data_IF_895647751077
#
_entry.id   IF_895647751077
#
_cell.length_a   1.000
_cell.length_b   1.000
_cell.length_c   1.000
_cell.angle_alpha   90.00
_cell.angle_beta   90.00
_cell.angle_gamma   90.00
#
_symmetry.space_group_name_H-M   'P 1'
#
loop_
_entity.id
_entity.type
_entity.pdbx_description
1 polymer ?
#
# COMPACT_ATOMS: atom_id res chain seq x y z
N UNK A 1 -12.45 0.48 39.73
CA UNK A 1 -12.30 -0.23 38.74
C UNK A 1 -11.14 0.44 37.31
N UNK A 2 -10.37 -0.46 37.49
CA UNK A 2 -9.41 -0.24 37.20
C UNK A 2 -9.65 -0.39 35.40
N UNK A 3 -9.62 0.68 34.34
CA UNK A 3 -9.69 0.77 33.24
C UNK A 3 -8.64 0.24 32.53
N UNK A 4 -8.20 -1.06 32.01
CA UNK A 4 -6.98 -1.67 31.52
C UNK A 4 -7.11 -1.04 30.14
N UNK A 5 -5.53 -0.26 30.07
CA UNK A 5 -5.18 0.82 28.82
C UNK A 5 -4.78 -0.46 28.08
N UNK A 6 -6.54 -0.83 27.31
CA UNK A 6 -5.48 -1.59 25.95
C UNK A 6 -5.40 -0.89 24.95
N UNK A 7 -3.65 -0.98 25.19
CA UNK A 7 -2.83 -0.63 24.10
C UNK A 7 -2.93 -1.59 22.11
N UNK A 8 -4.31 -0.80 21.63
CA UNK A 8 -4.68 -1.38 20.46
C UNK A 8 -2.91 -0.98 19.46
N UNK A 9 -1.85 -2.35 19.65
CA UNK A 9 -1.04 -1.76 18.74
C UNK A 9 -1.21 -2.11 17.21
N UNK A 10 -1.45 -1.18 15.88
CA UNK A 10 -1.59 -1.61 15.04
C UNK A 10 -0.06 -2.37 13.92
N UNK A 11 -0.73 -2.94 13.49
CA UNK A 11 0.32 -3.74 12.41
C UNK A 11 0.20 -3.51 11.30
N UNK A 12 1.34 -2.90 10.44
CA UNK A 12 1.62 -2.58 9.10
C UNK A 12 2.08 -3.61 8.19
N UNK A 13 2.11 -3.38 6.65
CA UNK A 13 2.92 -4.37 5.78
C UNK A 13 4.05 -4.07 6.34
N UNK A 14 5.10 -5.11 6.35
CA UNK A 14 6.52 -5.09 6.64
C UNK A 14 7.16 -4.05 5.61
N UNK A 15 8.16 -3.14 6.04
CA UNK A 15 8.90 -2.00 4.88
C UNK A 15 9.90 -2.83 4.49
N UNK A 16 11.03 -2.23 4.08
CA UNK A 16 11.87 -2.97 2.87
C UNK A 16 12.92 -3.83 4.04
N UNK A 17 13.36 -2.54 4.46
CA UNK A 17 14.45 -3.32 5.88
C UNK A 17 13.77 -4.01 6.74
N UNK A 18 12.95 -4.41 7.13
CA UNK A 18 11.97 -5.75 7.78
C UNK A 18 12.07 -6.35 6.80
N UNK A 19 12.24 -6.54 5.73
CA UNK A 19 11.96 -7.66 4.47
C UNK A 19 13.21 -7.80 4.68
N UNK A 20 14.61 -7.10 4.34
CA UNK A 20 15.53 -7.99 4.31
C UNK A 20 16.07 -8.14 5.79
N UNK A 21 15.80 -8.00 6.88
CA UNK A 21 16.13 -8.64 8.20
C UNK A 21 15.72 -10.49 8.13
N UNK A 22 14.30 -9.94 7.84
CA UNK A 22 14.01 -11.71 7.79
C UNK A 22 14.04 -12.51 6.63
N UNK A 23 14.63 -12.12 5.65
CA UNK A 23 15.42 -12.44 4.72
C UNK A 23 17.06 -13.27 4.95
N UNK A 24 17.58 -12.69 6.40
CA UNK A 24 19.05 -12.76 7.06
C UNK A 24 19.84 -12.04 6.51
N UNK A 25 19.57 -10.39 5.98
CA UNK A 25 20.44 -9.45 4.82
C UNK A 25 20.14 -8.46 5.60
N UNK A 26 20.51 -8.12 7.12
CA UNK A 26 20.57 -7.20 8.18
C UNK A 26 21.64 -6.56 7.48
N UNK A 27 22.94 -6.73 7.25
CA UNK A 27 24.36 -5.94 7.28
C UNK A 27 24.50 -5.36 5.94
N UNK A 28 23.10 -5.63 4.44
CA UNK A 28 22.67 -4.90 3.52
C UNK A 28 21.78 -3.75 3.88
N UNK A 29 20.58 -4.10 4.69
CA UNK A 29 19.97 -2.80 5.53
C UNK A 29 20.96 -1.80 6.40
N UNK A 30 21.69 -2.11 7.34
CA UNK A 30 22.69 -1.30 7.92
C UNK A 30 23.31 -0.51 7.11
N UNK A 31 24.19 -1.41 6.15
CA UNK A 31 25.02 -0.72 5.52
C UNK A 31 24.27 0.89 4.89
N UNK A 32 22.78 0.32 3.85
CA UNK A 32 21.92 1.35 3.51
C UNK A 32 21.63 2.24 4.25
N UNK A 33 21.31 2.38 5.30
CA UNK A 33 21.19 3.33 6.23
C UNK A 33 22.26 4.29 6.77
N UNK A 34 23.49 3.20 6.87
CA UNK A 34 25.13 4.17 7.51
C UNK A 34 25.42 5.11 6.05
N UNK A 35 25.08 4.79 4.78
CA UNK A 35 25.43 5.36 3.56
C UNK A 35 24.23 6.71 3.61
N UNK A 36 23.45 6.29 3.84
CA UNK A 36 21.98 7.34 3.96
C UNK A 36 22.50 8.56 4.66
N UNK A 37 22.83 8.14 6.29
CA UNK A 37 23.42 9.15 6.88
C UNK A 37 24.21 9.80 6.82
N UNK A 38 25.21 9.27 6.27
CA UNK A 38 26.97 10.27 5.54
C UNK A 38 26.65 10.67 4.60
N UNK A 39 25.38 10.63 4.04
CA UNK A 39 25.32 11.04 2.81
C UNK A 39 26.55 11.17 1.48
N UNK A 40 26.96 9.18 1.64
CA UNK A 40 28.02 8.90 0.76
C UNK A 40 27.38 7.52 -0.25
N UNK A 41 27.19 7.72 -1.43
CA UNK A 41 26.66 6.89 -2.50
C UNK A 41 26.88 5.29 -2.17
N UNK A 42 26.16 4.27 -2.19
CA UNK A 42 26.41 2.92 -2.46
C UNK A 42 27.38 2.40 -3.34
N UNK A 43 28.64 1.41 -2.76
CA UNK A 43 28.98 1.31 -4.29
C UNK A 43 28.12 0.29 -5.43
N UNK A 44 28.63 0.38 -6.60
CA UNK A 44 28.13 -0.21 -7.73
C UNK A 44 27.46 -1.42 -7.31
N UNK A 45 28.13 -2.48 -6.64
CA UNK A 45 28.22 -3.87 -6.48
C UNK A 45 26.51 -4.18 -5.45
N UNK A 46 27.07 -3.25 -4.20
CA UNK A 46 26.15 -3.04 -3.72
C UNK A 46 24.88 -2.68 -3.82
N UNK A 47 24.91 -1.42 -4.63
CA UNK A 47 23.61 -0.85 -5.11
C UNK A 47 22.97 -1.71 -5.76
N UNK A 48 23.59 -2.35 -6.52
CA UNK A 48 22.61 -3.27 -7.67
C UNK A 48 22.15 -4.15 -6.85
N UNK A 49 22.57 -5.43 -5.66
CA UNK A 49 21.90 -6.11 -4.71
C UNK A 49 20.72 -5.20 -4.31
N UNK A 50 21.18 -4.01 -3.09
CA UNK A 50 20.03 -3.42 -3.12
C UNK A 50 18.31 -3.13 -3.87
N UNK A 51 19.13 -2.52 -5.28
CA UNK A 51 18.06 -2.43 -5.63
C UNK A 51 17.32 -3.99 -6.91
N UNK A 52 17.97 -4.60 -6.59
CA UNK A 52 17.54 -5.97 -6.93
C UNK A 52 16.22 -6.54 -5.83
N UNK A 53 17.15 -6.28 -4.40
CA UNK A 53 15.95 -6.59 -3.37
C UNK A 53 14.77 -5.58 -3.41
N UNK A 54 15.08 -4.54 -3.25
CA UNK A 54 13.84 -3.47 -3.38
C UNK A 54 12.99 -3.93 -4.42
N UNK A 55 13.06 -3.79 -6.44
CA UNK A 55 12.64 -4.83 -6.73
C UNK A 55 11.78 -5.78 -6.56
N UNK A 56 11.97 -6.44 -6.12
CA UNK A 56 11.32 -7.94 -5.60
C UNK A 56 10.68 -7.76 -4.44
N UNK A 57 10.67 -6.66 -3.34
CA UNK A 57 9.80 -6.28 -2.00
C UNK A 57 8.61 -5.45 -2.91
N UNK A 58 8.94 -4.98 -4.39
CA UNK A 58 7.79 -4.49 -5.28
C UNK A 58 6.56 -5.40 -5.62
N UNK A 59 7.29 -6.62 -5.87
CA UNK A 59 6.62 -7.21 -6.40
C UNK A 59 5.96 -8.57 -5.33
N UNK A 60 6.58 -8.99 -3.93
CA UNK A 60 5.81 -9.80 -3.09
C UNK A 60 4.95 -8.70 -2.23
N UNK A 61 5.15 -7.52 -1.98
CA UNK A 61 4.80 -6.56 -1.20
C UNK A 61 5.85 -6.86 0.41
N UNK A 62 4.62 -6.24 1.75
CA UNK A 62 5.15 -6.23 2.87
C UNK A 62 4.54 -7.18 3.67
N UNK A 63 3.36 -7.55 3.09
CA UNK A 63 2.32 -8.94 3.71
C UNK A 63 2.77 -10.30 4.63
N UNK A 64 3.43 -9.88 5.99
CA UNK A 64 4.23 -11.10 6.41
C UNK A 64 3.89 -12.90 5.84
N UNK A 65 2.46 -13.15 5.57
CA UNK A 65 2.42 -14.41 5.03
C UNK A 65 3.05 -14.34 3.50
N UNK A 66 2.83 -13.22 2.87
CA UNK A 66 4.14 -13.55 1.30
C UNK A 66 5.37 -13.62 1.48
N UNK A 67 5.73 -12.48 2.21
CA UNK A 67 7.15 -12.63 2.61
C UNK A 67 7.66 -13.84 3.20
N UNK A 68 6.75 -14.43 4.23
CA UNK A 68 7.26 -15.89 4.59
C UNK A 68 7.31 -17.12 3.68
N UNK A 69 6.49 -16.93 2.95
CA UNK A 69 6.49 -17.57 1.60
C UNK A 69 7.38 -17.76 0.44
N UNK A 70 7.64 -16.55 0.18
CA UNK A 70 9.38 -16.34 -0.66
C UNK A 70 10.54 -16.93 0.28
N UNK A 71 10.41 -16.56 1.51
CA UNK A 71 11.80 -17.19 2.38
C UNK A 71 11.90 -18.58 2.32
N UNK A 72 10.32 -19.29 2.66
CA UNK A 72 10.81 -20.35 2.75
C UNK A 72 10.62 -21.39 1.26
N UNK A 73 10.46 -20.86 0.32
CA UNK A 73 11.00 -20.92 -1.46
C UNK A 73 10.38 -22.89 -1.44
N UNK A 74 9.58 -23.25 -0.39
CA UNK A 74 9.14 -24.87 -0.66
C UNK A 74 7.60 -24.78 -0.32
N UNK A 75 7.02 -23.64 -0.45
CA UNK A 75 5.33 -23.66 -0.22
C UNK A 75 5.35 -24.48 -1.94
N UNK A 76 4.54 -25.27 -1.93
CA UNK A 76 3.67 -25.59 -3.24
C UNK A 76 2.83 -24.76 -3.93
N UNK A 77 2.20 -23.86 -2.74
CA UNK A 77 1.52 -22.50 -3.36
C UNK A 77 2.89 -21.12 -3.78
N UNK A 78 2.10 -20.96 -5.08
CA UNK A 78 3.29 -19.90 -5.67
C UNK A 78 3.01 -18.60 -5.28
N UNK A 79 3.85 -17.45 -5.63
CA UNK A 79 3.46 -16.53 -5.20
C UNK A 79 2.73 -15.69 -5.33
N UNK A 80 2.25 -15.74 -7.01
CA UNK A 80 1.13 -15.35 -7.25
C UNK A 80 -0.61 -16.14 -6.79
N UNK A 81 -0.61 -16.98 -6.16
CA UNK A 81 -1.51 -17.74 -5.58
C UNK A 81 -1.57 -17.12 -4.16
N UNK A 82 -0.54 -16.60 -3.22
CA UNK A 82 -0.77 -16.09 -2.07
C UNK A 82 -1.09 -14.97 -1.87
N UNK A 83 -1.24 -13.79 -3.16
CA UNK A 83 -1.42 -12.91 -3.48
C UNK A 83 -2.70 -12.44 -3.88
N UNK A 84 -2.91 -13.05 -4.81
CA UNK A 84 -4.30 -13.84 -5.03
C UNK A 84 -5.49 -13.92 -3.59
N UNK A 85 -4.80 -14.63 -2.78
CA UNK A 85 -5.77 -14.91 -1.49
C UNK A 85 -5.62 -13.87 -0.45
N UNK A 86 -4.53 -12.61 -0.67
CA UNK A 86 -4.54 -12.00 0.17
C UNK A 86 -5.46 -11.04 -0.35
N UNK A 87 -5.56 -10.72 -1.67
CA UNK A 87 -6.52 -9.69 -2.59
C UNK A 87 -8.01 -10.24 -2.47
N UNK A 88 -8.32 -11.40 -2.06
CA UNK A 88 -9.41 -12.43 -2.06
C UNK A 88 -9.89 -12.22 -0.42
N UNK A 89 -8.79 -12.02 0.60
CA UNK A 89 -9.40 -11.66 1.73
C UNK A 89 -9.73 -10.38 2.38
N UNK A 90 -9.06 -9.40 1.31
CA UNK A 90 -9.34 -8.19 1.52
C UNK A 90 -10.99 -7.59 0.92
N UNK A 91 -10.82 -8.14 -0.26
CA UNK A 91 -12.73 -8.75 -0.63
C UNK A 91 -13.30 -8.65 0.15
N UNK A 92 -13.32 -10.32 1.23
CA UNK A 92 -14.40 -10.74 1.28
C UNK A 92 -14.64 -9.85 3.24
N UNK A 93 -13.15 -8.93 3.35
CA UNK A 93 -13.62 -8.38 4.18
C UNK A 93 -14.18 -7.07 3.92
N UNK A 94 -14.20 -6.05 2.84
CA UNK A 94 -15.13 -4.91 2.38
C UNK A 94 -16.42 -5.27 2.62
N UNK A 95 -16.55 -6.93 2.01
CA UNK A 95 -17.99 -7.33 1.79
C UNK A 95 -18.73 -7.60 3.21
N UNK A 96 -18.05 -7.80 4.20
CA UNK A 96 -18.38 -8.45 5.69
C UNK A 96 -18.81 -7.59 6.53
N UNK A 97 -18.25 -5.83 5.99
CA UNK A 97 -17.89 -4.93 7.11
C UNK A 97 -18.91 -4.04 6.63
N UNK A 98 -19.03 -3.65 5.03
CA UNK A 98 -20.04 -2.57 4.94
C UNK A 98 -21.23 -2.56 4.72
N UNK A 99 -21.99 -2.02 4.37
CA UNK A 99 -23.58 -2.45 3.86
C UNK A 99 -23.48 -2.53 2.50
N UNK A 100 -24.79 -3.20 1.89
CA UNK A 100 -24.78 -3.98 0.45
C UNK A 100 -24.92 -2.47 -0.62
N UNK A 101 -25.34 -1.36 -0.43
CA UNK A 101 -24.93 -0.25 -0.93
C UNK A 101 -23.41 0.30 -1.05
N UNK A 102 -22.79 0.25 -0.01
CA UNK A 102 -21.58 0.97 0.26
C UNK A 102 -20.35 0.19 -0.36
N UNK A 103 -21.18 -1.43 -0.22
CA UNK A 103 -19.72 -2.62 -0.69
C UNK A 103 -19.68 -2.37 -1.90
N UNK A 104 -20.85 -1.68 -3.03
CA UNK A 104 -20.12 -1.19 -4.43
C UNK A 104 -19.20 -0.35 -4.33
N UNK A 105 -19.78 0.28 -3.41
CA UNK A 105 -18.88 1.80 -4.04
C UNK A 105 -17.77 1.80 -3.77
N UNK A 106 -17.23 0.99 -2.48
CA UNK A 106 -16.07 0.53 -1.96
C UNK A 106 -15.22 0.01 -2.96
N UNK A 107 -15.73 -1.19 -4.13
CA UNK A 107 -15.05 -1.90 -4.75
C UNK A 107 -14.97 -0.80 -5.98
N UNK A 108 -15.93 -0.18 -6.38
CA UNK A 108 -15.38 0.45 -7.37
C UNK A 108 -14.51 1.44 -7.44
N UNK A 109 -14.48 2.54 -6.08
CA UNK A 109 -13.09 3.17 -5.61
C UNK A 109 -12.02 2.69 -5.29
N UNK A 110 -12.03 1.68 -5.15
CA UNK A 110 -11.01 0.75 -5.07
C UNK A 110 -10.31 0.15 -6.54
N UNK A 111 -11.24 -0.54 -7.36
CA UNK A 111 -10.75 -0.78 -8.59
C UNK A 111 -10.55 0.77 -9.56
N UNK A 112 -10.95 1.87 -9.10
CA UNK A 112 -10.15 2.49 -9.83
C UNK A 112 -8.64 3.22 -9.64
N UNK A 113 -7.87 3.33 -8.44
CA UNK A 113 -6.96 3.06 -7.61
C UNK A 113 -5.65 2.99 -9.21
N UNK A 114 -5.86 1.92 -9.75
CA UNK A 114 -4.75 2.01 -10.88
C UNK A 114 -4.67 2.97 -11.69
N UNK A 115 -5.77 3.29 -12.23
CA UNK A 115 -6.25 3.81 -13.41
C UNK A 115 -5.98 5.60 -12.59
N UNK A 116 -6.24 5.53 -11.39
CA UNK A 116 -5.66 7.63 -10.60
C UNK A 116 -4.01 7.21 -10.37
N UNK A 117 -3.20 6.06 -10.37
CA UNK A 117 -2.07 6.32 -10.15
C UNK A 117 -0.91 6.17 -11.47
N UNK A 118 -1.75 5.61 -12.87
CA UNK A 118 -1.25 5.87 -14.01
C UNK A 118 -0.98 7.19 -14.42
N UNK A 119 -2.25 8.38 -13.84
CA UNK A 119 -1.87 9.86 -14.23
C UNK A 119 -0.77 10.16 -13.76
N UNK A 120 -0.44 11.10 -14.43
CA UNK A 120 0.94 12.24 -14.23
C UNK A 120 0.87 12.80 -12.69
N UNK A 121 -0.17 13.31 -12.74
CA UNK A 121 -0.26 14.31 -11.28
C UNK A 121 -1.06 13.49 -10.27
N UNK A 122 -1.28 12.17 -10.57
CA UNK A 122 -2.33 11.09 -9.83
C UNK A 122 -2.76 11.70 -8.36
N UNK A 123 -3.67 13.00 -8.83
CA UNK A 123 -4.72 13.49 -8.00
C UNK A 123 -5.56 12.63 -8.08
N UNK A 124 -6.75 12.66 -7.36
CA UNK A 124 -7.78 11.97 -7.11
C UNK A 124 -8.95 12.31 -7.58
N UNK A 125 -9.48 11.23 -9.04
CA UNK A 125 -10.38 11.91 -9.61
C UNK A 125 -11.87 11.07 -9.60
N UNK A 126 -12.81 11.64 -8.92
CA UNK A 126 -13.78 10.91 -8.81
C UNK A 126 -15.05 10.61 -10.33
N UNK A 127 -14.64 11.16 -11.13
CA UNK A 127 -14.75 10.90 -12.59
C UNK A 127 -14.06 9.61 -13.27
N UNK A 128 -12.79 9.31 -12.84
CA UNK A 128 -12.20 7.51 -12.94
C UNK A 128 -12.92 6.52 -12.19
N UNK A 129 -13.71 6.38 -11.09
CA UNK A 129 -14.36 5.65 -10.64
C UNK A 129 -15.42 5.36 -11.43
N UNK A 130 -16.08 5.96 -12.19
CA UNK A 130 -16.96 6.10 -12.78
C UNK A 130 -17.74 7.75 -13.72
N UNK A 131 -17.86 7.69 -15.10
CA UNK A 131 -18.68 9.06 -15.29
C UNK A 131 -20.32 9.59 -14.35
N UNK A 132 -19.75 10.91 -14.35
CA UNK A 132 -20.61 11.35 -13.36
C UNK A 132 -20.92 10.99 -11.42
N UNK A 133 -19.56 10.53 -11.30
CA UNK A 133 -19.01 10.07 -9.95
C UNK A 133 -18.83 11.23 -9.03
N UNK A 134 -19.24 12.09 -7.89
CA UNK A 134 -19.04 13.12 -7.03
C UNK A 134 -18.64 12.59 -5.88
N UNK A 135 -17.57 13.27 -4.68
CA UNK A 135 -17.68 13.38 -3.83
C UNK A 135 -18.88 12.69 -2.85
N UNK A 136 -19.47 13.47 -2.33
CA UNK A 136 -20.90 13.43 -1.73
C UNK A 136 -21.40 12.14 -1.96
N UNK A 137 -21.00 11.04 -3.04
CA UNK A 137 -21.45 10.03 -3.41
C UNK A 137 -20.17 8.77 -2.89
N UNK A 138 -19.30 8.98 -2.69
CA UNK A 138 -17.64 7.72 -2.46
C UNK A 138 -17.07 8.79 -1.75
N UNK A 139 -17.17 9.78 -0.80
CA UNK A 139 -17.41 9.83 0.30
C UNK A 139 -16.46 8.99 1.49
N UNK A 140 -17.60 8.28 2.20
CA UNK A 140 -17.69 7.07 3.10
C UNK A 140 -17.05 6.14 2.50
N UNK A 141 -17.03 5.52 0.63
CA UNK A 141 -16.11 4.18 0.47
C UNK A 141 -14.72 4.44 0.54
N UNK A 142 -14.58 6.14 0.09
CA UNK A 142 -12.97 6.10 0.49
C UNK A 142 -12.77 6.35 1.86
N UNK A 143 -13.21 6.73 2.85
CA UNK A 143 -12.56 6.77 4.83
C UNK A 143 -13.18 5.47 5.13
N UNK A 144 -13.84 4.59 4.64
CA UNK A 144 -13.48 3.40 4.84
C UNK A 144 -12.70 2.52 4.30
N UNK A 145 -12.11 2.55 3.06
CA UNK A 145 -11.08 1.93 2.71
C UNK A 145 -9.73 3.04 3.75
N UNK A 146 -9.44 4.55 3.40
CA UNK A 146 -8.47 4.66 4.56
C UNK A 146 -8.63 4.23 5.92
N UNK A 147 -9.56 4.15 6.81
CA UNK A 147 -9.48 3.58 8.15
C UNK A 147 -9.69 1.41 8.53
N UNK A 148 -9.67 1.39 6.86
CA UNK A 148 -9.51 -0.56 6.90
C UNK A 148 -7.85 -0.34 6.72
N UNK A 149 -7.40 0.39 6.85
CA UNK A 149 -5.83 0.52 6.15
C UNK A 149 -5.49 0.10 4.82
N UNK A 150 -6.43 -0.04 4.16
CA UNK A 150 -6.08 -0.50 2.29
C UNK A 150 -5.50 0.24 1.86
N UNK A 151 -5.66 1.65 2.08
CA UNK A 151 -5.10 2.63 1.10
C UNK A 151 -4.65 3.78 2.15
N UNK A 152 -3.54 4.23 1.87
CA UNK A 152 -3.01 5.69 2.50
C UNK A 152 -3.18 7.30 1.56
N UNK A 153 -3.97 8.10 2.17
CA UNK A 153 -4.63 9.37 1.68
C UNK A 153 -3.53 10.63 1.98
N UNK A 154 -2.94 10.69 0.88
CA UNK A 154 -1.89 12.11 0.79
C UNK A 154 -2.63 13.24 0.44
N UNK A 155 -2.65 14.39 1.49
CA UNK A 155 -3.51 15.69 1.42
C UNK A 155 -2.02 16.45 0.59
N UNK A 156 -2.48 17.37 -0.10
CA UNK A 156 -2.09 18.83 -1.07
C UNK A 156 -1.92 19.54 0.12
N UNK A 157 -0.60 19.84 0.23
CA UNK A 157 0.00 21.45 1.48
C UNK A 157 -0.12 22.38 0.60
N UNK A 158 -0.49 23.27 0.82
CA UNK A 158 -0.21 24.67 -0.13
C UNK A 158 1.04 25.63 0.46
N UNK A 159 1.43 25.11 1.48
CA UNK A 159 2.23 25.67 2.49
C UNK A 159 3.37 24.74 2.94
N UNK A 160 4.44 24.94 3.59
CA UNK A 160 5.32 23.78 4.19
C UNK A 160 5.39 24.39 5.55
N UNK A 161 4.50 25.20 6.46
CA UNK A 161 4.98 25.86 7.49
C UNK A 161 3.96 24.85 8.45
N UNK A 162 4.62 24.89 9.69
CA UNK A 162 4.11 24.48 10.94
C UNK A 162 2.66 25.29 11.65
N UNK A 163 1.67 24.88 12.06
CA UNK A 163 1.44 22.96 11.69
C UNK A 163 1.05 22.94 10.54
N UNK A 164 1.53 22.24 9.53
CA UNK A 164 1.40 21.54 8.38
C UNK A 164 -0.08 21.16 8.01
N UNK A 165 -1.12 20.67 9.04
CA UNK A 165 -2.44 20.34 8.77
C UNK A 165 -3.21 21.58 8.70
N UNK A 166 -2.96 22.75 8.99
CA UNK A 166 -3.41 24.01 9.15
C UNK A 166 -3.75 25.05 7.37
N UNK A 167 -2.38 24.20 6.57
CA UNK A 167 -2.34 24.56 5.00
C UNK A 167 -3.18 23.29 4.12
N UNK A 168 -3.64 22.30 4.82
CA UNK A 168 -3.98 21.52 3.85
C UNK A 168 -4.97 21.77 2.65
N UNK A 169 -4.89 21.27 1.69
CA UNK A 169 -6.13 21.76 0.63
C UNK A 169 -7.01 20.44 0.45
N UNK A 170 -8.06 20.36 1.02
CA UNK A 170 -9.14 19.34 1.04
C UNK A 170 -9.88 19.46 0.10
N UNK A 171 -9.38 19.79 -1.08
CA UNK A 171 -10.41 19.43 -2.40
C UNK A 171 -9.21 18.69 -3.38
N UNK A 172 -7.94 18.49 -2.52
CA UNK A 172 -6.94 18.19 -3.61
C UNK A 172 -5.96 17.02 -2.40
N UNK A 173 -6.22 15.37 -3.22
CA UNK A 173 -5.38 14.64 -2.41
C UNK A 173 -4.99 13.43 -3.09
N UNK A 174 -4.00 12.73 -3.13
CA UNK A 174 -3.78 10.89 -3.56
C UNK A 174 -3.93 10.16 -2.82
N UNK A 175 -4.37 8.86 -3.18
CA UNK A 175 -4.74 7.88 -2.53
C UNK A 175 -3.56 6.55 -3.17
N UNK A 176 -2.91 6.14 -2.33
CA UNK A 176 -1.93 4.88 -2.92
C UNK A 176 -2.36 3.60 -2.03
N UNK A 177 -2.09 2.47 -2.19
CA UNK A 177 -2.22 1.06 -1.60
C UNK A 177 -1.03 0.81 -0.65
N UNK A 178 -1.65 0.57 0.47
CA UNK A 178 -0.76 0.13 1.72
C UNK A 178 -0.03 -0.53 1.45
N UNK A 179 -0.25 -1.38 0.77
CA UNK A 179 0.49 -2.60 0.36
C UNK A 179 1.28 -2.73 -0.55
N UNK A 180 2.54 -3.09 -1.99
CA UNK A 180 3.50 -3.08 -2.99
C UNK A 180 2.23 -3.82 -3.76
N UNK A 181 2.37 -5.18 -3.22
CA UNK A 181 1.65 -6.76 -3.46
C UNK A 181 0.36 -5.78 -4.28
N UNK A 182 -0.50 -5.28 -3.63
CA UNK A 182 -1.81 -4.93 -4.11
C UNK A 182 -1.85 -4.20 -5.56
N UNK A 183 -0.83 -3.25 -5.21
CA UNK A 183 -0.50 -2.52 -6.30
C UNK A 183 -0.21 -3.07 -7.74
N UNK A 184 0.67 -4.29 -7.81
CA UNK A 184 1.48 -5.02 -8.52
C UNK A 184 0.26 -5.99 -9.44
N UNK A 185 -0.80 -6.97 -8.14
CA UNK A 185 -1.77 -7.33 -8.93
C UNK A 185 -3.09 -7.01 -9.70
N UNK A 186 -3.18 -5.55 -9.57
CA UNK A 186 -4.18 -5.10 -10.28
C UNK A 186 -3.45 -4.35 -11.76
N UNK A 187 -1.92 -4.47 -11.82
CA UNK A 187 -1.23 -4.12 -12.69
C UNK A 187 -0.79 -5.15 -13.84
N UNK A 188 -0.99 -6.13 -13.41
CA UNK A 188 -0.28 -7.26 -14.35
C UNK A 188 -1.44 -8.72 -14.73
N UNK A 189 -3.05 -8.21 -13.93
CA UNK A 189 -3.88 -9.25 -14.70
C UNK A 189 -4.16 -9.22 -15.92
N UNK A 190 -3.73 -9.99 -16.62
CA UNK A 190 -3.96 -10.18 -18.32
C UNK A 190 -5.44 -9.65 -18.33
N UNK A 191 -5.71 -8.69 -19.17
CA UNK A 191 -6.99 -8.53 -20.39
C UNK A 191 -6.97 -10.21 -20.70
N UNK A 192 -8.01 -10.39 -20.68
CA UNK A 192 -8.56 -11.47 -21.31
C UNK A 192 -8.89 -10.93 -22.34
N UNK A 193 -8.66 -10.56 -23.46
CA UNK A 193 -8.76 -10.69 -24.93
C UNK A 193 -10.28 -11.71 -24.93
#
# INVERSE_FOLDING_TARGET
>A
SAASDVYKRQMYPMDLEEVLWAKGKQILSDTIREHYNSNVPLEDALHEEAMQEFEHYCIIGGMPAAVKADIMRNSSIGQEEIRQMLLNSYIADMTKYADKGDTVRIFEAYDSLPAQLAKDTKKFQYKLIRSGARASQYGDAIDWLIRSGIVNKCMKCTQGFYPVVAYQDLSAFKLYYSDMAVSYTHLTLPTKL
#
